data_IF_607589442540
#
_entry.id   IF_607589442540
#
_cell.length_a   1.000
_cell.length_b   1.000
_cell.length_c   1.000
_cell.angle_alpha   90.00
_cell.angle_beta   90.00
_cell.angle_gamma   90.00
#
_symmetry.space_group_name_H-M   'P 1'
#
loop_
_entity.id
_entity.type
_entity.pdbx_description
1 polymer ?
#
# COMPACT_ATOMS: atom_id res chain seq x y z
N UNK A 1 -40.10 4.16 -3.97
CA UNK A 1 -39.53 3.51 -4.56
C UNK A 1 -38.36 4.17 -5.16
N UNK A 2 -37.25 3.76 -4.87
CA UNK A 2 -36.23 5.05 -6.13
C UNK A 2 -35.40 3.54 -6.30
N UNK A 3 -35.02 3.45 -7.65
CA UNK A 3 -34.49 2.21 -8.87
C UNK A 3 -32.91 2.78 -9.02
N UNK A 4 -32.07 2.31 -8.14
CA UNK A 4 -30.66 3.19 -7.85
C UNK A 4 -29.86 1.97 -9.00
N UNK A 5 -29.72 2.70 -10.64
CA UNK A 5 -29.70 1.88 -11.91
C UNK A 5 -28.35 1.72 -11.67
N UNK A 6 -27.81 0.30 -12.59
CA UNK A 6 -26.35 -0.32 -12.21
C UNK A 6 -25.58 -0.27 -13.08
N UNK A 7 -24.52 0.88 -12.85
CA UNK A 7 -23.49 1.14 -13.65
C UNK A 7 -22.52 0.00 -14.14
N UNK A 8 -22.87 -0.36 -15.31
CA UNK A 8 -21.40 -1.68 -15.73
C UNK A 8 -20.27 -1.22 -16.64
N UNK A 9 -19.34 -1.21 -15.85
CA UNK A 9 -17.71 -1.13 -16.31
C UNK A 9 -17.50 -2.17 -16.95
N UNK A 10 -17.29 -1.76 -18.16
CA UNK A 10 -16.58 -2.90 -19.31
C UNK A 10 -15.01 -2.33 -19.07
N UNK A 11 -13.86 -3.75 -18.68
CA UNK A 11 -12.74 -3.30 -19.62
C UNK A 11 -11.60 -3.53 -19.71
N UNK A 12 -10.61 -4.93 -19.21
CA UNK A 12 -9.48 -5.35 -18.90
C UNK A 12 -9.31 -6.90 -18.72
N UNK A 13 -9.34 -7.44 -19.44
CA UNK A 13 -9.36 -8.89 -19.74
C UNK A 13 -7.24 -9.63 -19.79
N UNK A 14 -7.68 -10.24 -18.81
CA UNK A 14 -6.51 -10.85 -18.37
C UNK A 14 -6.65 -12.57 -18.64
N UNK A 15 -5.69 -13.35 -19.30
CA UNK A 15 -5.45 -14.52 -20.20
C UNK A 15 -6.34 -15.70 -18.84
N UNK A 16 -5.81 -14.71 -17.66
CA UNK A 16 -6.86 -15.78 -16.52
C UNK A 16 -7.57 -14.32 -15.98
N UNK A 17 -8.75 -14.40 -16.30
CA UNK A 17 -9.32 -12.74 -15.74
C UNK A 17 -9.70 -12.43 -14.63
N UNK A 18 -9.03 -13.20 -13.41
CA UNK A 18 -9.10 -12.29 -12.12
C UNK A 18 -8.46 -10.83 -11.64
N UNK A 19 -8.83 -9.96 -11.98
CA UNK A 19 -8.83 -8.47 -11.34
C UNK A 19 -8.69 -9.18 -10.16
N UNK A 20 -7.29 -9.09 -9.54
CA UNK A 20 -6.88 -9.51 -8.36
C UNK A 20 -7.45 -8.01 -7.79
N UNK A 21 -8.50 -7.26 -6.89
CA UNK A 21 -8.36 -6.27 -6.62
C UNK A 21 -6.78 -6.15 -5.21
N UNK A 22 -6.45 -4.99 -5.37
CA UNK A 22 -5.76 -4.22 -4.09
C UNK A 22 -6.02 -5.01 -3.12
N UNK A 23 -5.63 -5.94 -2.40
CA UNK A 23 -5.89 -6.18 -1.07
C UNK A 23 -5.95 -5.01 -0.45
N UNK A 24 -7.24 -4.53 0.85
CA UNK A 24 -7.45 -3.90 1.42
C UNK A 24 -6.65 -3.12 2.47
N UNK A 25 -6.20 -2.24 2.85
CA UNK A 25 -4.74 -1.56 3.01
C UNK A 25 -4.91 -2.00 4.41
N UNK A 26 -3.62 -2.84 5.04
CA UNK A 26 -3.52 -2.62 6.97
C UNK A 26 -3.60 -1.55 7.12
N UNK A 27 -4.10 -1.51 8.49
CA UNK A 27 -4.52 -0.06 9.16
C UNK A 27 -4.16 0.18 10.26
N UNK A 28 -3.13 0.92 10.88
CA UNK A 28 -2.62 1.31 12.49
C UNK A 28 -2.35 2.75 12.54
N UNK A 29 -3.13 3.06 13.35
CA UNK A 29 -3.18 4.68 13.80
C UNK A 29 -2.96 5.56 12.98
N UNK A 30 -3.76 5.49 11.97
CA UNK A 30 -3.49 6.55 10.99
C UNK A 30 -2.44 6.48 9.90
N UNK A 31 -1.49 5.40 9.87
CA UNK A 31 -1.00 4.67 8.85
C UNK A 31 -1.58 3.87 8.41
N UNK A 32 -1.18 3.77 7.07
CA UNK A 32 -1.97 2.80 5.49
C UNK A 32 -0.49 2.29 5.36
N UNK A 33 -1.01 0.54 5.09
CA UNK A 33 0.18 -0.25 4.35
C UNK A 33 -0.46 -1.09 3.10
N UNK A 34 -0.28 -0.74 2.08
CA UNK A 34 -0.34 -1.58 0.87
C UNK A 34 0.48 -2.79 0.22
N UNK A 35 0.34 -3.89 -0.41
CA UNK A 35 1.19 -4.74 -1.01
C UNK A 35 1.43 -4.20 -2.78
N UNK A 36 2.73 -3.86 -2.88
CA UNK A 36 3.04 -4.05 -4.66
C UNK A 36 3.31 -5.36 -5.22
N UNK A 37 2.86 -5.55 -6.09
CA UNK A 37 2.74 -6.51 -7.17
C UNK A 37 4.34 -7.17 -7.22
N UNK A 38 5.43 -6.76 -6.80
CA UNK A 38 6.64 -6.97 -6.61
C UNK A 38 7.20 -7.65 -4.89
N UNK A 39 5.99 -7.41 -4.34
CA UNK A 39 6.17 -7.75 -3.09
C UNK A 39 6.67 -6.54 -2.39
N UNK A 40 7.31 -5.38 -2.66
CA UNK A 40 7.34 -4.37 -2.13
C UNK A 40 5.80 -3.98 -0.75
N UNK A 41 6.29 -3.11 0.15
CA UNK A 41 5.31 -2.53 0.88
C UNK A 41 5.45 -1.33 0.54
N UNK A 42 4.39 -0.59 0.92
CA UNK A 42 4.16 1.05 0.71
C UNK A 42 3.12 1.49 2.07
N UNK A 43 3.65 2.37 2.14
CA UNK A 43 3.45 2.63 3.62
C UNK A 43 2.80 4.47 3.56
N UNK A 44 1.74 4.51 3.81
CA UNK A 44 1.00 6.06 3.84
C UNK A 44 1.33 6.55 5.46
N UNK A 45 0.64 7.69 5.38
CA UNK A 45 -0.15 8.52 6.66
C UNK A 45 -1.08 9.46 6.29
N UNK A 46 -1.98 9.20 7.11
CA UNK A 46 -3.43 10.12 6.98
C UNK A 46 -2.93 11.21 6.73
N UNK A 47 -2.52 11.79 7.47
CA UNK A 47 -2.33 13.73 7.69
C UNK A 47 -1.30 13.90 8.64
N UNK A 48 -0.23 14.56 8.75
CA UNK A 48 0.26 15.01 7.46
C UNK A 48 0.72 13.60 6.36
N UNK A 49 0.74 14.00 4.85
CA UNK A 49 1.82 12.73 4.17
C UNK A 49 2.81 12.59 4.45
N UNK A 50 3.39 11.83 4.36
CA UNK A 50 4.92 11.50 4.55
C UNK A 50 5.70 12.65 3.66
N UNK A 51 6.91 13.18 3.84
CA UNK A 51 7.98 13.07 3.27
C UNK A 51 9.23 12.97 2.88
N UNK A 52 10.18 13.24 2.23
CA UNK A 52 11.23 12.33 1.59
C UNK A 52 12.04 11.87 3.05
N UNK A 53 11.90 13.25 4.42
CA UNK A 53 12.73 13.55 5.65
C UNK A 53 12.20 12.32 6.62
N UNK A 54 10.90 11.55 6.32
CA UNK A 54 10.10 11.01 7.39
C UNK A 54 10.17 9.06 7.13
N UNK A 55 11.36 8.61 6.55
CA UNK A 55 11.26 7.33 6.10
C UNK A 55 11.62 6.74 7.34
N UNK A 56 12.31 7.33 8.61
CA UNK A 56 12.83 6.63 10.29
C UNK A 56 11.44 6.03 10.72
N UNK A 57 10.07 7.09 10.56
CA UNK A 57 8.51 6.98 10.87
C UNK A 57 7.94 5.68 9.81
N UNK A 58 8.13 6.21 8.62
CA UNK A 58 7.64 5.14 8.14
C UNK A 58 8.31 3.73 8.01
N UNK A 59 9.15 3.52 8.46
CA UNK A 59 10.00 1.88 8.77
C UNK A 59 9.18 1.84 10.08
N UNK A 60 9.12 2.68 11.17
CA UNK A 60 8.30 2.18 12.16
C UNK A 60 6.93 1.62 12.26
N UNK A 61 6.06 2.70 11.33
CA UNK A 61 4.57 2.23 10.59
C UNK A 61 4.84 0.58 10.24
N UNK A 62 5.75 0.45 9.14
CA UNK A 62 6.03 -0.58 8.22
C UNK A 62 5.74 -1.72 9.39
N UNK A 63 7.20 -1.91 10.44
CA UNK A 63 7.43 -2.97 11.26
C UNK A 63 6.36 -3.07 12.26
N UNK A 64 5.25 -1.97 12.39
CA UNK A 64 3.75 -2.54 13.61
C UNK A 64 2.38 -2.92 12.28
N UNK A 65 3.10 -2.95 11.22
CA UNK A 65 2.08 -3.36 9.98
C UNK A 65 2.41 -5.00 9.57
N UNK A 66 3.79 -4.88 9.32
CA UNK A 66 4.47 -6.40 9.10
C UNK A 66 4.37 -7.37 10.39
N UNK A 67 3.71 -8.64 10.37
CA UNK A 67 4.03 -9.46 11.71
C UNK A 67 5.33 -10.17 11.38
N UNK A 68 6.10 -9.82 11.22
CA UNK A 68 7.66 -10.47 11.76
C UNK A 68 8.76 -9.21 10.92
N UNK A 69 8.41 -8.19 11.08
CA UNK A 69 9.07 -6.88 10.69
C UNK A 69 8.95 -6.30 8.78
N UNK A 70 9.71 -5.67 8.62
CA UNK A 70 10.13 -4.81 7.27
C UNK A 70 11.18 -5.21 6.91
N UNK A 71 11.61 -5.51 5.40
CA UNK A 71 13.08 -6.18 5.28
C UNK A 71 13.22 -4.15 4.42
N UNK A 72 14.46 -3.65 5.17
CA UNK A 72 14.84 -2.68 4.47
C UNK A 72 15.96 -3.03 3.10
N UNK A 73 15.90 -1.91 2.74
CA UNK A 73 17.03 -1.91 1.22
C UNK A 73 17.42 -0.96 0.84
N UNK A 74 18.58 -0.42 0.28
CA UNK A 74 19.50 0.78 -0.19
C UNK A 74 18.15 1.08 -1.60
N UNK A 75 17.88 0.29 -1.97
CA UNK A 75 16.64 0.98 -2.78
C UNK A 75 15.04 1.30 -2.59
N UNK A 76 14.92 1.51 -0.97
CA UNK A 76 13.53 1.78 -0.49
C UNK A 76 13.65 3.28 -0.77
N UNK A 77 12.69 4.07 -1.25
CA UNK A 77 12.27 5.29 -1.64
C UNK A 77 10.86 6.07 -0.98
N UNK A 78 10.76 7.20 -0.77
CA UNK A 78 9.50 8.20 -1.10
C UNK A 78 9.22 8.40 -2.48
N UNK A 79 7.78 8.12 -2.14
CA UNK A 79 7.28 8.10 -3.79
C UNK A 79 6.06 8.99 -3.54
N UNK A 80 5.40 10.29 -3.57
CA UNK A 80 4.12 10.60 -4.02
C UNK A 80 3.53 10.83 -2.56
N UNK A 81 4.35 11.06 -1.35
CA UNK A 81 3.69 11.13 -0.36
C UNK A 81 3.56 9.52 1.03
N UNK A 82 4.33 8.90 -0.16
CA UNK A 82 4.62 6.90 1.10
C UNK A 82 6.09 7.13 1.05
N UNK A 83 6.06 5.71 1.54
CA UNK A 83 7.54 5.45 1.41
C UNK A 83 7.20 3.60 0.89
N UNK A 84 8.31 3.31 0.54
CA UNK A 84 8.08 2.14 -0.36
C UNK A 84 9.44 1.36 0.52
N UNK A 85 8.92 0.50 0.94
CA UNK A 85 9.67 -0.71 1.12
C UNK A 85 10.18 -1.89 0.11
N UNK A 86 11.17 -2.14 -0.72
CA UNK A 86 11.52 -2.60 -1.95
C UNK A 86 11.23 -4.06 -1.22
N UNK A 87 11.88 -4.30 -0.44
CA UNK A 87 12.27 -5.75 0.44
C UNK A 87 10.46 -6.25 0.74
N UNK A 88 9.73 -5.42 1.09
CA UNK A 88 8.76 -6.17 1.58
C UNK A 88 8.79 -6.16 3.27
N UNK A 89 7.42 -6.81 3.34
CA UNK A 89 7.76 -7.72 4.94
C UNK A 89 8.14 -8.65 4.91
N UNK A 90 9.12 -9.19 5.93
CA UNK A 90 9.60 -10.80 6.65
C UNK A 90 8.83 -11.98 6.72
#
# INVERSE_FOLDING_TARGET
MLILATLASCGGVNKEGHLVPPSPPDVFQGYSMAHGADGSVIVTRNAPMFTNSDGAEARQAAEKLCPAGVKTSPNDRFQGGAWIFVGGCQ
#
